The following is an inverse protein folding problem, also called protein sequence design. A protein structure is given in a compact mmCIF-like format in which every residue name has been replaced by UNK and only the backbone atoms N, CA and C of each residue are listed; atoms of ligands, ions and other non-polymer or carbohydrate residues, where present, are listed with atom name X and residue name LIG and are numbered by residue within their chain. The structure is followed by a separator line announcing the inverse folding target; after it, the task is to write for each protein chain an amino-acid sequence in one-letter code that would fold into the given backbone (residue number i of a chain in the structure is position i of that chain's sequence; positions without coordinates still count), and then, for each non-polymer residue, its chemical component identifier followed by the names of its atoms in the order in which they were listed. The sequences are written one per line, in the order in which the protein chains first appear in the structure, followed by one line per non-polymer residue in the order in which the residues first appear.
data_IF_545938580281
#
_entry.id   IF_545938580281
#
_cell.length_a   1.000
_cell.length_b   1.000
_cell.length_c   1.000
_cell.angle_alpha   90.00
_cell.angle_beta   90.00
_cell.angle_gamma   90.00
#
_symmetry.space_group_name_H-M   'P 1'
#
loop_
_entity.id
_entity.type
_entity.pdbx_description
1 polymer ?
#
# COMPACT_ATOMS: atom_id res chain seq x y z
N UNK A 1 -9.39 -15.31 13.47
CA UNK A 1 -9.70 -15.51 15.08
C UNK A 1 -11.14 -14.55 14.98
N UNK A 2 -12.44 -15.24 15.53
CA UNK A 2 -13.90 -14.65 16.22
C UNK A 2 -15.22 -15.43 15.63
N UNK A 3 -15.04 -16.25 16.64
CA UNK A 3 -16.53 -16.73 16.19
C UNK A 3 -17.88 -15.89 16.58
N UNK A 4 -18.79 -16.08 16.76
CA UNK A 4 -19.58 -17.34 15.96
C UNK A 4 -20.68 -17.03 17.38
N UNK A 5 -21.32 -15.79 17.20
CA UNK A 5 -23.41 -16.59 17.56
C UNK A 5 -24.06 -15.63 17.41
N UNK A 6 -24.59 -15.80 16.40
CA UNK A 6 -26.49 -15.27 16.08
C UNK A 6 -27.23 -16.37 17.03
N UNK A 7 -27.83 -15.90 17.97
CA UNK A 7 -28.73 -16.51 18.74
C UNK A 7 -30.26 -16.45 17.31
N UNK A 8 -30.38 -17.68 16.90
CA UNK A 8 -31.82 -18.03 16.37
C UNK A 8 -32.99 -18.23 17.53
N UNK A 9 -33.63 -16.96 17.68
CA UNK A 9 -34.90 -17.40 18.72
C UNK A 9 -36.32 -17.60 17.86
N UNK A 10 -36.49 -19.42 18.47
CA UNK A 10 -37.31 -20.30 17.97
C UNK A 10 -38.56 -19.25 19.09
N UNK A 11 -39.85 -19.33 18.22
CA UNK A 11 -41.03 -19.32 19.32
C UNK A 11 -41.50 -20.28 19.93
N UNK A 12 -41.45 -19.89 21.16
CA UNK A 12 -41.87 -21.52 21.97
C UNK A 12 -43.31 -22.04 21.43
N UNK A 13 -43.62 -23.09 21.65
CA UNK A 13 -44.76 -23.85 21.35
C UNK A 13 -45.69 -23.71 22.47
N UNK A 14 -47.31 -23.23 22.20
CA UNK A 14 -47.66 -22.94 22.95
C UNK A 14 -48.65 -24.86 22.85
N UNK A 15 -48.50 -24.65 24.55
CA UNK A 15 -49.14 -25.93 25.09
C UNK A 15 -50.81 -25.90 24.93
N UNK A 16 -51.49 -26.57 23.89
CA UNK A 16 -52.71 -27.05 24.09
C UNK A 16 -52.94 -27.69 24.98
N UNK A 17 -54.19 -27.22 26.08
CA UNK A 17 -54.52 -28.15 27.34
C UNK A 17 -55.71 -28.77 26.30
N UNK A 18 -55.81 -29.94 26.73
CA UNK A 18 -56.74 -31.27 26.36
C UNK A 18 -58.39 -30.88 27.31
N UNK A 19 -59.31 -30.91 26.62
CA UNK A 19 -60.80 -30.62 26.96
C UNK A 19 -61.08 -31.55 27.90
N UNK A 20 -61.24 -32.38 29.18
CA UNK A 20 -61.98 -33.22 30.12
C UNK A 20 -63.47 -33.30 29.08
N UNK A 21 -63.34 -34.31 28.64
CA UNK A 21 -64.86 -34.89 28.06
C UNK A 21 -65.22 -35.63 28.97
N UNK A 22 -66.27 -35.64 29.81
CA UNK A 22 -67.16 -36.45 30.38
C UNK A 22 -67.73 -37.66 29.50
N UNK A 23 -67.55 -38.63 30.45
CA UNK A 23 -68.33 -40.43 30.20
C UNK A 23 -69.54 -40.09 29.74
N UNK A 24 -70.40 -40.52 28.46
CA UNK A 24 -71.44 -40.90 28.52
C UNK A 24 -71.40 -41.90 27.32
N UNK A 25 -71.26 -43.14 28.07
CA UNK A 25 -71.25 -44.38 26.94
C UNK A 25 -72.89 -44.39 26.61
N UNK A 26 -73.23 -44.19 25.42
CA UNK A 26 -74.08 -45.36 25.39
C UNK A 26 -74.33 -45.18 23.41
N UNK A 27 -73.29 -46.62 23.36
CA UNK A 27 -73.85 -47.51 21.44
C UNK A 27 -75.15 -48.01 21.69
N UNK A 28 -75.98 -47.71 20.62
CA UNK A 28 -76.70 -48.59 20.37
C UNK A 28 -76.60 -48.87 18.60
N UNK A 29 -75.89 -49.95 18.42
CA UNK A 29 -75.65 -50.10 16.61
C UNK A 29 -77.06 -50.27 15.79
N UNK A 30 -77.71 -49.20 15.55
CA UNK A 30 -78.49 -50.46 14.42
C UNK A 30 -77.72 -50.22 13.09
N UNK A 31 -76.91 -51.17 12.73
CA UNK A 31 -77.19 -50.79 11.03
C UNK A 31 -78.38 -51.49 10.44
N UNK A 32 -78.69 -49.99 9.67
CA UNK A 32 -79.25 -50.73 8.43
C UNK A 32 -78.43 -50.54 7.10
N UNK A 33 -78.39 -51.72 6.71
CA UNK A 33 -77.69 -51.82 5.61
C UNK A 33 -78.98 -51.18 4.42
N UNK A 34 -78.60 -50.14 3.95
CA UNK A 34 -78.89 -49.70 3.07
C UNK A 34 -78.40 -49.55 1.74
N UNK A 35 -78.88 -50.74 1.18
CA UNK A 35 -78.19 -51.07 -0.46
C UNK A 35 -78.35 -49.52 -1.68
N UNK A 36 -77.41 -48.64 -1.65
CA UNK A 36 -78.12 -47.80 -2.47
C UNK A 36 -77.46 -48.36 -3.92
N UNK A 37 -79.00 -48.29 -4.11
CA UNK A 37 -78.47 -48.07 -6.12
C UNK A 37 -78.35 -46.55 -6.27
N UNK A 38 -76.87 -46.51 -6.66
CA UNK A 38 -76.17 -45.37 -7.71
C UNK A 38 -76.61 -45.03 -8.38
N UNK A 39 -77.72 -44.05 -9.01
CA UNK A 39 -78.23 -43.90 -10.59
C UNK A 39 -76.72 -43.60 -11.38
N UNK A 40 -75.93 -44.21 -12.47
CA UNK A 40 -75.00 -43.77 -13.25
C UNK A 40 -74.82 -42.33 -13.78
N UNK A 41 -76.17 -41.87 -13.93
CA UNK A 41 -75.97 -40.18 -14.22
C UNK A 41 -76.05 -39.21 -13.67
N UNK A 42 -76.51 -39.23 -11.77
CA UNK A 42 -75.89 -38.32 -10.98
C UNK A 42 -74.60 -38.89 -10.64
N UNK A 43 -73.75 -39.74 -10.34
CA UNK A 43 -72.04 -40.15 -10.64
C UNK A 43 -71.79 -39.58 -11.51
N UNK A 44 -72.01 -39.13 -12.47
CA UNK A 44 -71.47 -38.55 -13.68
C UNK A 44 -71.42 -37.16 -13.51
N UNK A 45 -72.71 -36.56 -13.52
CA UNK A 45 -73.08 -35.29 -12.93
C UNK A 45 -72.50 -34.53 -11.84
N UNK A 46 -72.06 -35.58 -10.79
CA UNK A 46 -71.22 -34.99 -9.76
C UNK A 46 -69.49 -34.84 -9.84
N UNK A 47 -69.15 -36.19 -10.82
CA UNK A 47 -67.76 -35.90 -11.37
C UNK A 47 -67.41 -34.78 -12.12
N UNK A 48 -68.38 -34.36 -13.32
CA UNK A 48 -68.49 -33.33 -13.82
C UNK A 48 -68.27 -31.54 -12.69
N UNK A 49 -69.21 -32.05 -12.02
CA UNK A 49 -68.86 -30.69 -11.05
C UNK A 49 -67.70 -30.41 -9.98
N UNK A 50 -67.52 -31.57 -9.41
CA UNK A 50 -66.29 -31.46 -8.89
C UNK A 50 -64.67 -31.43 -10.08
N UNK A 51 -64.51 -31.43 -11.12
CA UNK A 51 -63.96 -30.92 -11.88
C UNK A 51 -64.01 -29.58 -12.00
N UNK A 52 -65.32 -28.86 -12.66
CA UNK A 52 -64.96 -27.34 -12.62
C UNK A 52 -64.95 -27.02 -11.35
N UNK A 53 -65.36 -27.35 -10.18
CA UNK A 53 -64.93 -26.50 -9.04
C UNK A 53 -63.44 -26.63 -8.84
N UNK A 54 -62.64 -27.91 -9.19
CA UNK A 54 -60.90 -27.75 -9.08
C UNK A 54 -60.69 -26.64 -10.29
N UNK A 55 -61.53 -27.07 -11.42
CA UNK A 55 -60.18 -26.16 -12.21
C UNK A 55 -60.73 -24.35 -12.05
N UNK A 56 -62.26 -23.78 -11.44
CA UNK A 56 -62.05 -23.11 -10.85
C UNK A 56 -61.04 -22.44 -9.62
N UNK A 57 -60.92 -23.24 -9.03
CA UNK A 57 -59.69 -23.03 -7.53
C UNK A 57 -58.86 -23.20 -8.20
N UNK A 58 -57.74 -23.74 -9.14
CA UNK A 58 -56.65 -23.75 -9.71
C UNK A 58 -56.16 -22.38 -10.46
N UNK A 59 -57.62 -21.97 -11.26
CA UNK A 59 -57.43 -20.82 -11.94
C UNK A 59 -57.43 -19.49 -11.10
N UNK A 60 -57.82 -19.40 -9.97
CA UNK A 60 -57.98 -19.10 -8.80
C UNK A 60 -56.94 -18.54 -8.34
N UNK A 61 -56.11 -19.81 -7.64
CA UNK A 61 -54.63 -19.80 -7.24
C UNK A 61 -53.41 -19.49 -8.16
N UNK A 62 -53.89 -19.70 -9.54
CA UNK A 62 -52.90 -19.21 -10.44
C UNK A 62 -52.91 -17.85 -10.71
N UNK A 63 -54.20 -17.17 -10.56
CA UNK A 63 -54.31 -15.63 -10.67
C UNK A 63 -53.76 -15.04 -9.41
N UNK A 64 -54.08 -15.48 -7.82
CA UNK A 64 -53.08 -15.30 -6.86
C UNK A 64 -51.92 -15.08 -7.00
N UNK A 65 -51.25 -16.70 -7.64
CA UNK A 65 -50.24 -16.70 -7.59
C UNK A 65 -48.93 -15.36 -8.62
N UNK A 66 -49.80 -15.39 -9.34
CA UNK A 66 -49.67 -14.80 -10.62
C UNK A 66 -49.81 -13.01 -10.27
N UNK A 67 -50.24 -12.59 -9.71
CA UNK A 67 -50.77 -11.41 -9.01
C UNK A 67 -49.55 -10.87 -8.19
N UNK A 68 -49.06 -12.34 -7.25
CA UNK A 68 -48.38 -11.88 -6.26
C UNK A 68 -47.18 -12.07 -6.69
N UNK A 69 -46.65 -12.58 -7.70
CA UNK A 69 -45.29 -12.57 -8.57
C UNK A 69 -45.56 -11.30 -9.52
N UNK A 70 -46.15 -10.52 -9.65
CA UNK A 70 -46.07 -9.49 -10.51
C UNK A 70 -45.88 -8.02 -9.33
N UNK A 71 -46.39 -8.39 -7.92
CA UNK A 71 -46.45 -7.50 -7.40
C UNK A 71 -44.60 -7.23 -7.15
N UNK A 72 -44.11 -8.80 -6.76
CA UNK A 72 -42.82 -8.77 -6.52
C UNK A 72 -42.03 -8.60 -7.12
N UNK A 73 -42.06 -8.54 -8.62
CA UNK A 73 -41.54 -8.18 -9.49
C UNK A 73 -41.45 -6.30 -9.68
N UNK A 74 -42.14 -5.87 -9.45
CA UNK A 74 -42.09 -4.58 -9.92
C UNK A 74 -41.64 -4.02 -8.06
N UNK A 75 -41.65 -4.16 -7.12
CA UNK A 75 -40.94 -4.25 -5.55
C UNK A 75 -39.56 -4.33 -6.39
N UNK A 76 -39.35 -5.37 -6.56
CA UNK A 76 -37.42 -5.73 -7.48
C UNK A 76 -36.90 -4.71 -7.78
N UNK A 77 -37.37 -4.48 -9.38
CA UNK A 77 -37.50 -3.59 -10.24
C UNK A 77 -37.25 -2.16 -9.50
N UNK A 78 -37.92 -1.75 -8.44
CA UNK A 78 -38.60 -0.23 -7.84
C UNK A 78 -36.76 -0.50 -7.39
N UNK A 79 -36.20 -1.04 -6.38
CA UNK A 79 -35.25 -1.44 -5.79
C UNK A 79 -34.05 -1.26 -6.18
N UNK A 80 -34.27 -2.33 -7.46
CA UNK A 80 -33.15 -2.13 -8.22
C UNK A 80 -32.76 -0.94 -9.15
N UNK A 81 -33.76 -0.13 -9.66
CA UNK A 81 -33.21 0.97 -10.19
C UNK A 81 -32.92 2.20 -8.49
N UNK A 82 -33.63 2.38 -7.82
CA UNK A 82 -32.82 3.10 -6.89
C UNK A 82 -31.16 2.32 -5.94
N UNK A 83 -31.34 1.57 -6.10
CA UNK A 83 -29.78 0.78 -6.04
C UNK A 83 -28.99 1.33 -6.96
N UNK A 84 -29.01 1.43 -8.37
CA UNK A 84 -28.35 1.95 -9.50
C UNK A 84 -27.99 3.64 -9.54
N UNK A 85 -29.29 4.04 -8.93
CA UNK A 85 -29.14 5.63 -8.60
C UNK A 85 -28.40 6.31 -7.68
N UNK A 86 -28.24 5.41 -6.65
CA UNK A 86 -27.10 5.41 -5.62
C UNK A 86 -26.13 5.33 -6.00
N UNK A 87 -26.07 3.39 -6.47
CA UNK A 87 -24.74 3.31 -7.70
C UNK A 87 -23.79 4.54 -8.41
N UNK A 88 -24.86 5.35 -9.11
CA UNK A 88 -24.63 6.29 -9.85
C UNK A 88 -24.05 7.82 -9.08
N UNK A 89 -24.90 7.97 -7.88
CA UNK A 89 -24.37 9.07 -7.41
C UNK A 89 -23.09 9.11 -7.09
N UNK A 90 -22.91 7.97 -5.78
CA UNK A 90 -21.62 7.49 -5.44
C UNK A 90 -20.33 7.69 -6.60
N UNK A 91 -20.32 6.93 -7.42
CA UNK A 91 -19.75 6.91 -8.96
C UNK A 91 -19.05 8.51 -8.83
N UNK A 92 -20.10 9.09 -9.24
CA UNK A 92 -20.15 10.89 -9.09
C UNK A 92 -19.18 11.85 -8.38
N UNK A 93 -19.89 11.65 -7.20
CA UNK A 93 -18.94 11.65 -5.61
C UNK A 93 -17.71 11.47 -6.07
N UNK A 94 -17.59 10.19 -6.11
CA UNK A 94 -15.79 9.32 -6.02
C UNK A 94 -14.89 10.32 -7.37
N UNK A 95 -15.08 9.99 -8.14
CA UNK A 95 -14.45 11.18 -9.47
C UNK A 95 -14.19 12.56 -8.91
N UNK A 96 -15.65 13.05 -8.23
CA UNK A 96 -15.10 14.54 -8.20
C UNK A 96 -13.87 14.61 -6.81
N UNK A 97 -14.18 13.82 -5.82
CA UNK A 97 -12.88 13.51 -4.94
C UNK A 97 -11.52 13.13 -5.78
N UNK A 98 -11.46 11.84 -6.79
CA UNK A 98 -10.54 11.66 -7.37
C UNK A 98 -10.02 12.57 -7.62
N UNK A 99 -10.42 13.85 -8.61
CA UNK A 99 -10.06 14.76 -9.40
C UNK A 99 -9.74 15.70 -8.33
N UNK A 100 -10.45 16.50 -7.24
CA UNK A 100 -9.77 16.92 -6.28
C UNK A 100 -8.32 16.65 -5.83
N UNK A 101 -8.34 15.30 -5.45
CA UNK A 101 -6.85 14.19 -5.13
C UNK A 101 -6.01 14.56 -5.79
N UNK A 102 -6.20 14.34 -7.30
CA UNK A 102 -4.92 14.36 -8.59
C UNK A 102 -4.95 15.80 -8.29
N UNK A 103 -5.11 17.24 -8.17
CA UNK A 103 -4.83 18.60 -8.19
C UNK A 103 -3.78 18.68 -7.18
N UNK A 104 -4.58 18.28 -5.81
CA UNK A 104 -3.13 18.14 -4.95
C UNK A 104 -2.10 17.31 -5.06
N UNK A 105 -2.23 16.04 -5.46
CA UNK A 105 -0.60 15.26 -5.84
C UNK A 105 -0.34 16.26 -6.81
N UNK A 106 -0.68 16.69 -8.19
CA UNK A 106 0.23 17.64 -9.03
C UNK A 106 1.03 18.82 -8.24
N UNK A 107 0.16 19.12 -7.39
CA UNK A 107 0.51 20.26 -6.70
C UNK A 107 1.60 20.18 -5.78
N UNK A 108 2.15 19.55 -4.89
CA UNK A 108 2.19 18.88 -4.18
C UNK A 108 3.64 18.56 -4.52
N UNK A 109 3.68 17.76 -5.76
CA UNK A 109 4.94 17.11 -6.53
C UNK A 109 5.83 18.37 -7.38
N UNK A 110 4.77 19.49 -7.48
CA UNK A 110 5.11 20.65 -8.04
C UNK A 110 5.82 21.01 -7.19
N UNK A 111 5.59 21.41 -5.71
CA UNK A 111 6.70 22.20 -4.79
C UNK A 111 7.90 21.61 -3.98
N UNK A 112 7.70 20.24 -4.39
CA UNK A 112 8.61 18.86 -4.17
C UNK A 112 9.76 19.05 -5.14
N UNK A 113 9.22 19.12 -6.03
CA UNK A 113 10.25 19.13 -7.65
C UNK A 113 11.04 20.57 -7.58
N UNK A 114 10.42 21.62 -6.93
CA UNK A 114 11.23 23.24 -6.68
C UNK A 114 11.97 23.02 -5.63
N UNK A 115 11.29 22.72 -4.96
CA UNK A 115 12.08 22.30 -3.39
C UNK A 115 13.56 21.28 -3.66
N UNK A 116 13.36 20.08 -4.64
CA UNK A 116 14.61 19.72 -4.87
C UNK A 116 15.63 20.26 -5.81
N UNK A 117 14.96 20.95 -6.84
CA UNK A 117 15.72 21.77 -8.04
C UNK A 117 16.60 22.89 -7.54
N UNK A 118 15.78 23.87 -6.16
CA UNK A 118 16.36 24.57 -5.63
C UNK A 118 17.60 23.78 -4.60
N UNK A 119 17.35 23.13 -3.98
CA UNK A 119 18.86 22.25 -3.19
C UNK A 119 19.78 22.00 -3.74
N UNK A 120 19.58 21.15 -4.96
CA UNK A 120 20.63 20.72 -5.95
C UNK A 120 21.83 21.55 -6.32
N UNK A 121 20.51 22.86 -6.78
CA UNK A 121 21.45 23.78 -7.26
C UNK A 121 22.30 24.66 -6.19
N UNK A 122 21.85 24.74 -5.42
CA UNK A 122 22.56 25.54 -4.35
C UNK A 122 23.68 24.15 -3.73
N UNK A 123 23.68 23.31 -3.76
CA UNK A 123 25.08 21.98 -3.56
C UNK A 123 25.71 22.55 -4.08
N UNK A 124 25.27 22.57 -5.33
CA UNK A 124 26.41 22.71 -6.99
C UNK A 124 27.15 23.78 -7.02
N UNK A 125 26.42 24.93 -6.41
CA UNK A 125 27.05 26.31 -6.64
C UNK A 125 28.12 26.23 -5.05
N UNK A 126 27.81 26.35 -4.23
CA UNK A 126 28.34 25.76 -3.14
C UNK A 126 29.65 24.91 -2.97
N UNK A 127 29.42 23.71 -3.63
CA UNK A 127 30.62 22.88 -4.05
C UNK A 127 31.65 23.43 -5.25
N UNK A 128 31.49 23.81 -6.06
CA UNK A 128 31.81 24.47 -6.92
C UNK A 128 32.62 25.95 -6.97
N UNK A 129 32.00 26.57 -6.06
CA UNK A 129 32.88 27.99 -5.37
C UNK A 129 34.15 27.34 -4.41
N UNK A 130 33.48 26.53 -3.61
CA UNK A 130 34.41 25.88 -2.37
C UNK A 130 35.59 25.16 -3.36
N UNK A 131 35.38 24.18 -4.18
CA UNK A 131 36.58 23.53 -4.98
C UNK A 131 37.01 25.02 -5.43
N UNK A 132 36.83 25.91 -6.18
CA UNK A 132 37.48 27.47 -6.83
C UNK A 132 38.17 27.90 -5.89
N UNK A 133 37.59 28.16 -4.26
CA UNK A 133 38.21 28.81 -3.65
C UNK A 133 39.66 28.02 -2.65
N UNK A 134 39.49 26.34 -2.79
CA UNK A 134 40.94 25.50 -2.54
C UNK A 134 41.55 25.73 -4.06
N UNK A 135 41.15 25.54 -5.38
CA UNK A 135 42.10 26.07 -6.18
C UNK A 135 42.96 27.18 -6.41
N UNK A 136 42.18 27.92 -5.84
CA UNK A 136 42.77 29.45 -6.17
C UNK A 136 43.84 29.44 -4.63
N UNK A 137 43.50 29.20 -3.80
CA UNK A 137 44.41 28.97 -2.23
C UNK A 137 45.59 27.48 -2.43
N UNK A 138 45.18 26.93 -3.27
CA UNK A 138 46.23 26.24 -3.97
C UNK A 138 47.42 26.54 -4.79
N UNK A 139 46.89 27.44 -5.75
CA UNK A 139 48.08 28.10 -6.90
C UNK A 139 48.87 29.32 -5.73
N UNK A 140 48.26 30.08 -5.36
CA UNK A 140 48.49 31.10 -4.24
C UNK A 140 50.05 30.91 -3.53
N UNK A 141 49.22 29.12 -2.51
CA UNK A 141 50.06 28.38 -1.70
C UNK A 141 50.39 27.60 -2.07
N UNK A 142 50.70 27.53 -3.14
CA UNK A 142 52.06 26.29 -3.89
C UNK A 142 53.33 26.43 -2.97
N UNK A 143 53.08 25.47 -1.85
CA UNK A 143 54.36 25.46 -0.53
C UNK A 143 55.54 25.44 -1.59
N UNK A 144 56.58 26.52 -1.21
CA UNK A 144 57.52 26.69 -2.05
C UNK A 144 58.13 25.19 -1.80
N UNK A 145 58.42 24.84 -2.67
CA UNK A 145 59.23 23.40 -2.71
C UNK A 145 61.04 23.91 -2.17
N UNK A 146 61.10 23.69 -1.30
CA UNK A 146 62.10 23.88 -0.29
C UNK A 146 63.05 22.48 -0.97
N UNK A 147 63.70 22.80 -1.99
CA UNK A 147 64.67 21.66 -2.65
C UNK A 147 65.51 21.93 -1.98
N UNK A 148 65.49 20.82 -0.90
CA UNK A 148 67.02 20.80 -0.12
C UNK A 148 68.53 21.34 -0.96
N UNK A 149 69.04 21.64 -0.57
CA UNK A 149 70.36 22.23 -0.73
C UNK A 149 71.27 21.32 -0.69
N UNK A 150 72.18 21.03 -1.31
CA UNK A 150 73.17 20.33 -1.35
C UNK A 150 73.18 18.81 -1.27
N UNK A 151 72.30 18.55 -2.04
CA UNK A 151 71.72 16.98 -1.42
C UNK A 151 72.37 16.10 -2.24
N UNK A 152 73.38 16.41 -2.94
CA UNK A 152 74.22 15.47 -3.65
C UNK A 152 75.44 15.14 -2.47
N UNK A 153 76.10 16.37 -2.78
CA UNK A 153 77.17 16.05 -1.75
C UNK A 153 76.83 15.55 -0.28
N UNK A 154 75.48 15.82 0.44
CA UNK A 154 74.84 15.11 1.63
C UNK A 154 75.10 14.06 1.54
N UNK A 155 74.25 13.43 -0.03
CA UNK A 155 74.36 12.13 -0.25
C UNK A 155 75.84 11.03 -0.24
N UNK A 156 76.76 11.66 -1.00
CA UNK A 156 78.56 11.45 -0.89
C UNK A 156 78.94 11.57 0.21
N UNK A 157 78.97 12.47 1.08
CA UNK A 157 79.48 12.27 2.44
C UNK A 157 78.85 11.18 3.31
N UNK A 158 77.39 10.88 3.49
CA UNK A 158 76.70 10.13 4.15
C UNK A 158 77.52 8.54 3.19
N UNK A 159 77.42 8.42 1.97
CA UNK A 159 78.43 7.06 1.73
C UNK A 159 79.70 6.56 2.20
N UNK A 160 80.09 7.88 1.97
CA UNK A 160 81.62 7.87 2.59
C UNK A 160 81.94 7.50 4.01
N UNK A 161 81.54 7.85 5.34
CA UNK A 161 81.26 7.75 6.16
C UNK A 161 80.48 6.06 6.71
N UNK A 162 79.98 5.45 5.57
CA UNK A 162 79.44 4.49 6.16
C UNK A 162 80.79 3.24 5.19
N UNK A 163 81.15 3.78 4.30
CA UNK A 163 82.38 2.93 3.56
C UNK A 163 83.43 3.10 4.69
N UNK A 164 84.10 3.89 5.30
CA UNK A 164 85.27 3.95 6.33
C UNK A 164 84.53 4.57 7.63
N UNK A 165 83.73 3.39 8.69
CA UNK A 165 83.89 3.74 10.07
C UNK A 165 84.81 3.90 11.03
N UNK A 166 85.94 3.26 10.20
CA UNK A 166 87.71 4.06 11.33
C UNK A 166 87.79 4.79 10.70
N UNK A 167 88.09 5.33 9.69
CA UNK A 167 89.05 5.97 8.93
C UNK A 167 88.06 7.47 8.47
N UNK A 168 87.25 7.95 9.44
CA UNK A 168 86.36 9.09 9.00
C UNK A 168 87.27 10.53 8.69
N UNK A 169 88.53 11.23 8.83
CA UNK A 169 89.30 11.83 8.50
C UNK A 169 89.19 11.61 6.83
N UNK A 170 89.42 10.79 6.51
CA UNK A 170 89.04 10.12 5.05
C UNK A 170 87.76 11.03 3.86
N UNK A 171 87.20 10.90 4.43
CA UNK A 171 86.07 11.97 4.20
C UNK A 171 86.06 13.51 4.04
N UNK A 172 87.18 13.85 4.82
CA UNK A 172 87.16 15.28 5.12
C UNK A 172 87.21 16.37 4.26
N UNK A 173 87.40 16.51 3.25
CA UNK A 173 87.57 16.88 2.02
C UNK A 173 85.82 16.52 1.71
N UNK A 174 85.23 15.56 1.30
CA UNK A 174 83.46 15.99 1.04
C UNK A 174 82.64 16.46 1.88
N UNK A 175 83.27 16.70 3.33
CA UNK A 175 82.50 17.40 4.39
C UNK A 175 82.87 18.64 4.63
N UNK A 176 83.99 19.18 4.36
CA UNK A 176 84.74 20.92 4.23
C UNK A 176 83.89 21.29 2.47
N UNK A 177 83.17 20.61 1.63
CA UNK A 177 83.18 21.02 0.27
C UNK A 177 81.21 21.03 0.28
N UNK A 178 80.42 20.17 1.31
CA UNK A 178 79.11 19.94 1.92
C UNK A 178 79.06 21.52 2.98
N UNK A 179 79.99 21.43 3.54
CA UNK A 179 79.90 23.09 4.16
C UNK A 179 80.18 24.13 3.45
N UNK A 180 81.05 24.33 2.26
CA UNK A 180 80.72 25.17 1.69
C UNK A 180 79.71 25.79 1.43
N UNK A 181 78.95 24.86 0.46
CA UNK A 181 77.67 24.35 -0.51
C UNK A 181 76.56 25.35 1.14
N UNK A 182 76.64 24.27 2.32
CA UNK A 182 75.94 25.12 3.13
C UNK A 182 75.64 26.27 3.38
N UNK A 183 77.56 27.26 3.45
CA UNK A 183 77.80 28.69 3.70
C UNK A 183 77.09 29.17 2.82
N UNK A 184 77.27 28.66 1.63
CA UNK A 184 76.87 29.60 0.48
C UNK A 184 75.35 29.72 0.39
N UNK A 185 74.72 28.51 0.68
CA UNK A 185 73.40 28.51 0.28
C UNK A 185 72.93 29.35 1.76
N UNK A 186 72.89 29.67 2.91
CA UNK A 186 72.26 30.20 3.53
C UNK A 186 72.77 32.26 3.65
N UNK A 187 73.82 32.05 2.82
CA UNK A 187 74.21 33.51 2.24
C UNK A 187 73.55 34.01 1.16
N UNK A 188 73.01 33.31 0.11
CA UNK A 188 72.30 33.41 -0.59
C UNK A 188 70.82 33.33 -0.59
N UNK A 189 70.75 32.60 0.57
CA UNK A 189 68.98 32.70 1.20
C UNK A 189 68.84 33.76 1.81
N UNK A 190 69.33 34.62 2.76
CA UNK A 190 69.92 35.40 3.49
C UNK A 190 69.26 36.52 2.82
N UNK A 191 69.30 36.94 2.04
CA UNK A 191 69.13 38.15 0.79
C UNK A 191 67.92 38.15 0.22
N UNK A 192 67.04 37.29 0.56
CA UNK A 192 65.67 37.05 -0.21
C UNK A 192 64.36 37.42 0.55
N UNK A 193 64.56 37.37 1.72
CA UNK A 193 63.71 37.59 2.77
C UNK A 193 63.09 39.26 2.66
N UNK A 194 62.77 40.26 2.03
CA UNK A 194 61.65 41.39 2.01
C UNK A 194 60.48 41.43 2.11
#
# INVERSE_FOLDING_TARGET
MHAGNRKLSFPAHAHMQPATWSSGFRRSCARKDHQAHQNPEELKQNQSSVQDELAKALDRERAASSEHLARAVLRERASAEDERMKSQLLAKQLEEKEKELKKHETYYKEQLNRLEERSSQFYKVTTEQYEKAVEEVKSRFKRYKADPVCVDLQNQIFQCYQQNPKETLSCSALATEYFKCVRHARQCNAGRGG
#
